data_IF_312040209544
#
_entry.id   IF_312040209544
#
_cell.length_a   1.000
_cell.length_b   1.000
_cell.length_c   1.000
_cell.angle_alpha   90.00
_cell.angle_beta   90.00
_cell.angle_gamma   90.00
#
_symmetry.space_group_name_H-M   'P 1'
#
loop_
_entity.id
_entity.type
_entity.pdbx_description
1 polymer ?
#
# COMPACT_ATOMS: atom_id res chain seq x y z
N UNK A 1 -3.39 -11.04 -12.33
CA UNK A 1 -2.20 -10.78 -11.31
C UNK A 1 -4.20 -11.71 -10.09
N UNK A 2 -3.85 -12.33 -9.50
CA UNK A 2 -4.51 -12.12 -8.09
C UNK A 2 -4.14 -11.20 -6.96
N UNK A 3 -5.38 -10.89 -6.15
CA UNK A 3 -4.76 -9.99 -4.77
C UNK A 3 -3.83 -10.49 -4.32
N UNK A 4 -3.93 -12.36 -4.12
CA UNK A 4 -2.77 -12.27 -3.52
C UNK A 4 -1.41 -12.52 -3.99
N UNK A 5 -1.23 -12.42 -5.20
CA UNK A 5 0.00 -12.11 -6.30
C UNK A 5 -0.06 -10.38 -6.17
N UNK A 6 -1.02 -9.66 -5.63
CA UNK A 6 -0.71 -8.05 -5.49
C UNK A 6 -0.22 -7.97 -4.56
N UNK A 7 -0.38 -8.72 -3.42
CA UNK A 7 0.03 -8.12 -1.74
C UNK A 7 2.02 -8.74 -1.77
N UNK A 8 1.78 -9.50 -2.11
CA UNK A 8 3.72 -10.29 -2.38
C UNK A 8 4.13 -9.69 -3.53
N UNK A 9 3.83 -9.03 -4.65
CA UNK A 9 4.29 -7.74 -5.43
C UNK A 9 4.70 -6.47 -4.14
N UNK A 10 3.58 -6.31 -3.65
CA UNK A 10 3.97 -4.87 -2.71
C UNK A 10 4.97 -5.42 -1.71
N UNK A 11 4.93 -6.40 -0.93
CA UNK A 11 5.90 -7.00 -0.17
C UNK A 11 7.36 -7.02 -0.10
N UNK A 12 7.38 -6.96 -1.59
CA UNK A 12 8.86 -7.80 -2.48
C UNK A 12 9.15 -6.14 -2.98
N UNK A 13 8.67 -5.29 -3.41
CA UNK A 13 8.82 -4.13 -4.18
C UNK A 13 8.79 -2.79 -3.45
N UNK A 14 7.62 -2.78 -3.01
CA UNK A 14 7.36 -1.51 -2.49
C UNK A 14 7.30 -0.94 -0.77
N UNK A 15 7.11 -2.07 -0.21
CA UNK A 15 7.08 -2.45 1.28
C UNK A 15 7.59 -1.04 1.92
N UNK A 16 8.85 -0.76 1.66
CA UNK A 16 9.62 0.00 2.39
C UNK A 16 8.84 1.57 2.94
N UNK A 17 8.12 2.14 1.86
CA UNK A 17 7.40 3.10 1.99
C UNK A 17 5.69 2.98 1.30
N UNK A 18 4.85 1.73 1.12
CA UNK A 18 3.40 2.22 0.81
C UNK A 18 3.68 0.29 1.46
N UNK A 19 2.75 -0.17 2.38
CA UNK A 19 1.95 -1.80 2.41
C UNK A 19 0.76 -1.26 3.05
N UNK A 20 -0.09 -2.51 2.09
CA UNK A 20 -1.41 -2.40 2.72
C UNK A 20 -1.76 -4.20 2.66
N UNK A 21 -2.34 -3.77 3.90
CA UNK A 21 -3.06 -5.25 4.67
C UNK A 21 -4.59 -5.80 3.11
N UNK A 22 -4.39 -6.87 3.45
CA UNK A 22 -5.14 -8.09 2.85
C UNK A 22 -6.88 -7.63 2.81
N UNK A 23 -6.61 -6.94 3.99
CA UNK A 23 -8.29 -6.14 4.44
C UNK A 23 -8.28 -4.88 3.32
N UNK A 24 -7.42 -4.47 2.78
CA UNK A 24 -7.44 -3.18 2.09
C UNK A 24 -7.72 -3.47 0.57
N UNK A 25 -6.70 -4.64 0.43
CA UNK A 25 -6.37 -4.49 -1.33
C UNK A 25 -7.94 -5.36 -1.91
N UNK A 26 -8.42 -6.68 -1.18
CA UNK A 26 -9.30 -6.65 -1.93
C UNK A 26 -10.32 -5.52 -2.20
N UNK A 27 -11.17 -5.09 -1.41
CA UNK A 27 -11.97 -4.23 -1.58
C UNK A 27 -11.85 -2.60 -2.63
N UNK A 28 -10.47 -2.52 -2.44
CA UNK A 28 -10.05 -2.05 -3.75
C UNK A 28 -9.84 -2.43 -4.88
N UNK A 29 -9.52 -3.75 -5.06
CA UNK A 29 -9.70 -4.00 -6.50
C UNK A 29 -11.05 -4.17 -6.63
N UNK A 30 -11.65 -4.99 -6.17
CA UNK A 30 -13.46 -4.98 -6.28
C UNK A 30 -13.91 -3.42 -7.08
N UNK A 31 -13.43 -2.21 -6.41
CA UNK A 31 -14.07 -1.22 -6.37
C UNK A 31 -13.54 -0.68 -7.72
N UNK A 32 -11.92 -0.97 -8.33
CA UNK A 32 -11.27 -0.88 -9.39
C UNK A 32 -11.69 -1.43 -10.21
N UNK A 33 -12.57 -2.79 -9.87
CA UNK A 33 -13.48 -3.76 -11.21
C UNK A 33 -14.58 -3.13 -11.22
N UNK A 34 -15.37 -2.68 -10.32
CA UNK A 34 -16.97 -1.76 -10.45
C UNK A 34 -16.78 -0.91 -11.20
N UNK A 35 -15.80 0.30 -10.80
CA UNK A 35 -15.65 1.26 -11.81
C UNK A 35 -15.01 0.95 -13.61
N UNK A 36 -14.47 0.12 -13.85
CA UNK A 36 -14.42 -0.44 -15.02
C UNK A 36 -12.97 -0.19 -15.45
N UNK A 37 -12.16 0.73 -14.33
CA UNK A 37 -10.63 0.32 -14.21
C UNK A 37 -9.64 -0.75 -14.23
N UNK A 38 -10.43 -1.89 -13.74
CA UNK A 38 -9.75 -3.27 -14.07
C UNK A 38 -11.07 -4.55 -14.44
N UNK A 39 -10.98 -4.98 -14.96
CA UNK A 39 -11.04 -6.60 -15.43
C UNK A 39 -10.79 -7.94 -14.42
N UNK A 40 -12.14 -8.27 -13.91
CA UNK A 40 -12.15 -9.43 -13.03
C UNK A 40 -12.52 -10.43 -13.36
N UNK A 41 -11.56 -11.62 -14.05
CA UNK A 41 -11.93 -12.75 -14.41
C UNK A 41 -11.63 -14.08 -13.27
N UNK A 42 -12.33 -15.01 -13.46
CA UNK A 42 -12.42 -16.45 -12.68
C UNK A 42 -11.43 -17.39 -13.78
N UNK A 43 -10.60 -17.90 -12.87
CA UNK A 43 -9.44 -18.69 -13.23
C UNK A 43 -9.64 -19.91 -12.63
N UNK A 44 -9.80 -21.02 -13.34
CA UNK A 44 -10.43 -22.43 -12.86
C UNK A 44 -8.88 -22.72 -12.91
N UNK A 45 -9.15 -23.91 -11.66
CA UNK A 45 -7.56 -24.21 -10.95
C UNK A 45 -7.80 -25.72 -11.30
N UNK A 46 -7.12 -26.47 -11.48
CA UNK A 46 -7.46 -28.14 -11.07
C UNK A 46 -6.55 -28.59 -10.04
N UNK A 47 -7.39 -29.00 -9.21
CA UNK A 47 -7.45 -29.47 -7.98
C UNK A 47 -7.61 -28.34 -6.31
N UNK A 48 -7.61 -27.23 -6.92
CA UNK A 48 -7.91 -26.10 -6.15
C UNK A 48 -8.68 -25.01 -6.14
N UNK A 49 -9.27 -24.37 -5.73
CA UNK A 49 -10.44 -23.48 -5.63
C UNK A 49 -9.95 -22.57 -6.81
N UNK A 50 -11.39 -22.00 -7.25
CA UNK A 50 -11.22 -20.76 -8.19
C UNK A 50 -10.87 -19.77 -8.06
N UNK A 51 -9.50 -19.19 -9.20
CA UNK A 51 -9.12 -17.85 -8.43
C UNK A 51 -9.79 -16.74 -9.15
N UNK A 52 -9.90 -15.58 -8.60
CA UNK A 52 -10.06 -14.80 -9.43
C UNK A 52 -8.84 -13.54 -9.70
N UNK A 53 -8.27 -13.12 -11.04
CA UNK A 53 -7.53 -12.22 -11.28
C UNK A 53 -7.86 -10.92 -11.84
N UNK A 54 -7.27 -10.38 -11.84
CA UNK A 54 -7.45 -8.89 -11.94
C UNK A 54 -6.40 -8.28 -13.35
N UNK A 55 -6.81 -7.48 -14.07
CA UNK A 55 -6.20 -6.91 -15.12
C UNK A 55 -6.32 -5.53 -15.66
N UNK A 56 -6.20 -4.47 -15.33
CA UNK A 56 -6.56 -3.02 -15.78
C UNK A 56 -6.78 -3.08 -17.20
N UNK A 57 -7.98 -2.40 -17.29
CA UNK A 57 -8.75 -2.13 -19.14
C UNK A 57 -7.68 -0.76 -19.67
N UNK A 58 -8.25 -0.26 -20.51
CA UNK A 58 -7.24 1.15 -21.13
C UNK A 58 -7.88 2.26 -20.85
N UNK A 59 -9.27 2.10 -19.90
CA UNK A 59 -9.65 3.03 -19.32
C UNK A 59 -8.74 3.10 -17.80
N UNK A 60 -8.30 1.92 -17.51
CA UNK A 60 -7.66 1.79 -15.96
C UNK A 60 -5.85 2.48 -16.53
N UNK A 61 -5.63 2.02 -17.48
CA UNK A 61 -4.05 2.47 -17.90
C UNK A 61 -4.37 4.15 -18.30
N UNK A 62 -5.15 4.42 -18.90
CA UNK A 62 -5.18 5.94 -18.78
C UNK A 62 -5.36 6.67 -17.72
N UNK A 63 -5.98 6.19 -16.80
CA UNK A 63 -6.12 6.69 -15.28
C UNK A 63 -4.76 6.83 -14.58
N UNK A 64 -4.37 5.47 -14.69
CA UNK A 64 -3.00 5.50 -14.36
C UNK A 64 -1.84 6.52 -14.62
N UNK A 65 -1.80 6.73 -16.21
CA UNK A 65 -0.73 7.67 -16.87
C UNK A 65 -1.08 9.28 -16.20
N UNK A 66 -2.43 9.34 -15.72
CA UNK A 66 -3.13 10.83 -15.73
C UNK A 66 -2.59 11.09 -14.42
N UNK A 67 -2.87 9.90 -12.79
CA UNK A 67 -2.17 9.64 -11.67
C UNK A 67 -0.72 10.11 -11.87
N UNK A 68 0.19 9.14 -12.69
CA UNK A 68 1.34 9.50 -12.52
C UNK A 68 1.80 11.08 -12.75
N UNK A 69 0.86 11.63 -13.75
CA UNK A 69 1.25 13.03 -14.12
C UNK A 69 0.95 14.08 -13.28
N UNK A 70 -0.11 13.71 -12.15
CA UNK A 70 -0.26 14.69 -11.03
C UNK A 70 0.86 14.63 -10.27
N UNK A 71 1.58 15.70 -9.76
CA UNK A 71 2.48 16.17 -8.26
C UNK A 71 2.30 15.20 -7.01
N UNK A 72 3.05 14.34 -6.55
CA UNK A 72 2.68 13.97 -5.47
C UNK A 72 2.91 14.63 -4.56
N UNK A 73 1.58 14.34 -3.94
CA UNK A 73 0.86 15.16 -2.51
C UNK A 73 2.58 15.35 -1.38
N UNK A 74 2.67 16.56 -0.94
CA UNK A 74 3.63 16.86 0.22
C UNK A 74 2.68 16.35 1.70
N UNK A 75 3.52 15.24 2.02
CA UNK A 75 2.96 14.68 3.06
C UNK A 75 4.02 14.59 4.29
N UNK A 76 3.40 15.61 5.57
CA UNK A 76 4.46 16.02 6.44
C UNK A 76 5.03 15.06 7.18
N UNK A 77 6.43 14.43 6.92
CA UNK A 77 7.07 13.16 7.45
C UNK A 77 6.41 13.54 9.16
N UNK A 78 5.75 12.59 9.68
CA UNK A 78 5.12 12.11 11.08
C UNK A 78 6.58 11.57 12.24
N UNK A 79 7.31 11.90 12.25
CA UNK A 79 8.46 11.06 13.39
C UNK A 79 8.09 11.36 14.83
N UNK A 80 7.71 9.86 15.29
CA UNK A 80 7.56 9.64 16.73
C UNK A 80 8.91 9.97 17.65
N UNK A 81 10.42 9.64 16.95
CA UNK A 81 11.47 9.88 17.27
C UNK A 81 11.48 11.37 17.81
N UNK A 82 10.97 12.22 16.88
CA UNK A 82 11.51 13.81 16.58
C UNK A 82 10.75 14.26 17.53
N UNK A 83 9.15 13.47 17.81
CA UNK A 83 8.28 14.49 18.83
C UNK A 83 8.57 13.79 20.12
N UNK A 84 9.15 12.38 20.29
CA UNK A 84 9.53 12.38 21.65
C UNK A 84 10.89 13.50 21.91
N UNK A 85 11.93 13.27 21.48
CA UNK A 85 12.61 14.06 21.73
C UNK A 85 12.52 16.04 22.23
N UNK A 86 11.66 16.40 21.15
CA UNK A 86 11.03 17.86 21.42
C UNK A 86 10.21 17.72 22.93
N UNK A 87 9.54 17.01 23.47
CA UNK A 87 9.14 16.74 24.38
C UNK A 87 9.73 16.11 25.42
N UNK A 88 11.32 15.89 25.25
CA UNK A 88 11.77 15.25 26.25
C UNK A 88 12.47 16.10 27.55
N UNK A 89 11.74 17.51 27.34
CA UNK A 89 12.14 17.98 28.75
C UNK A 89 11.46 17.58 29.72
N UNK A 90 10.56 16.87 29.77
CA UNK A 90 9.12 16.17 30.83
C UNK A 90 9.95 14.97 31.41
N UNK A 91 10.76 14.81 30.81
CA UNK A 91 11.35 12.95 31.89
C UNK A 91 12.77 13.12 31.95
N UNK A 92 13.40 12.00 32.38
CA UNK A 92 14.75 11.94 32.25
C UNK A 92 15.49 12.32 31.00
N UNK A 93 16.60 12.50 30.96
CA UNK A 93 17.43 12.53 30.01
C UNK A 93 17.73 11.30 29.06
N UNK A 94 17.70 9.94 30.17
CA UNK A 94 18.20 8.77 29.76
C UNK A 94 17.32 8.53 28.84
N UNK A 95 15.49 8.51 28.84
CA UNK A 95 14.99 8.11 28.18
C UNK A 95 15.50 8.65 26.77
N UNK A 96 15.40 9.96 26.46
CA UNK A 96 15.64 10.34 25.13
C UNK A 96 17.24 10.13 24.69
N UNK A 97 18.27 9.45 25.33
CA UNK A 97 18.97 8.86 24.80
C UNK A 97 18.93 7.32 24.19
N UNK A 98 18.03 6.98 25.25
CA UNK A 98 17.92 5.14 24.83
C UNK A 98 17.05 5.75 23.27
N UNK A 99 16.01 6.71 22.92
CA UNK A 99 15.65 6.20 21.60
C UNK A 99 16.73 6.78 20.49
N UNK A 100 17.46 7.18 20.70
CA UNK A 100 18.54 7.47 19.72
C UNK A 100 19.97 6.23 19.16
N UNK A 101 19.69 5.44 20.46
CA UNK A 101 20.58 4.37 20.18
C UNK A 101 19.95 2.44 19.67
N UNK A 102 18.69 2.69 19.15
CA UNK A 102 18.08 1.54 19.21
C UNK A 102 17.97 1.91 17.40
#
# INVERSE_FOLDING_TARGET
>A
MSGYDVKKLIERSIAHFWNESYGQIYPILNRLAAEGFAERRREKQRGKPDRHVYSLTDRGRAELRRWLAVPARHEPVRSELLLKLFLGVAGPVADSVAQIEH
#
